data_IF_361111990220
#
_entry.id   IF_361111990220
#
_cell.length_a   1.000
_cell.length_b   1.000
_cell.length_c   1.000
_cell.angle_alpha   90.00
_cell.angle_beta   90.00
_cell.angle_gamma   90.00
#
_symmetry.space_group_name_H-M   'P 1'
#
loop_
_entity.id
_entity.type
_entity.pdbx_description
1 polymer ?
#
# COMPACT_ATOMS: atom_id res chain seq x y z
N UNK A 1 -12.47 13.46 -6.96
CA UNK A 1 -11.45 12.90 -5.45
C UNK A 1 -10.62 13.96 -4.47
N UNK A 2 -10.27 15.20 -5.33
CA UNK A 2 -9.56 16.12 -4.69
C UNK A 2 -10.44 16.29 -2.87
N UNK A 3 -11.36 16.84 -2.92
CA UNK A 3 -12.03 17.20 -1.38
C UNK A 3 -11.78 15.87 -0.46
N UNK A 4 -12.13 14.58 -1.81
CA UNK A 4 -11.99 12.86 -0.62
C UNK A 4 -10.48 13.21 0.30
N UNK A 5 -9.71 13.07 -1.06
CA UNK A 5 -8.14 13.24 -0.68
C UNK A 5 -7.53 14.03 0.61
N UNK A 6 -7.84 15.01 0.47
CA UNK A 6 -7.98 16.54 1.58
C UNK A 6 -8.36 16.04 2.36
N UNK A 7 -9.73 15.08 2.97
CA UNK A 7 -9.96 14.69 3.97
C UNK A 7 -9.72 13.81 4.70
N UNK A 8 -8.92 13.09 3.87
CA UNK A 8 -8.06 11.62 4.78
C UNK A 8 -6.92 11.93 4.81
N UNK A 9 -6.59 11.22 6.16
CA UNK A 9 -4.85 10.99 6.68
C UNK A 9 -4.25 10.09 5.64
N UNK A 10 -2.76 10.44 5.67
CA UNK A 10 -1.95 9.36 4.69
C UNK A 10 -2.13 7.70 5.02
N UNK A 11 -2.59 7.12 6.30
CA UNK A 11 -2.63 6.01 6.29
C UNK A 11 -4.25 5.53 5.46
N UNK A 12 -5.11 6.01 5.03
CA UNK A 12 -6.31 6.27 4.78
C UNK A 12 -6.30 5.92 3.36
N UNK A 13 -5.79 6.95 2.67
CA UNK A 13 -5.51 7.06 1.20
C UNK A 13 -4.19 6.63 0.28
N UNK A 14 -2.80 6.48 0.79
CA UNK A 14 -1.75 5.59 0.67
C UNK A 14 -1.41 4.28 0.81
N UNK A 15 -1.17 3.83 0.08
CA UNK A 15 -0.59 1.78 0.21
C UNK A 15 0.55 2.24 -0.66
N UNK A 16 1.44 3.31 -0.89
CA UNK A 16 2.68 2.97 -1.88
C UNK A 16 1.96 3.26 -3.51
N UNK A 17 3.26 3.04 -4.26
CA UNK A 17 3.16 2.78 -5.78
C UNK A 17 2.62 1.46 -6.28
N UNK A 18 1.78 0.88 -5.44
CA UNK A 18 1.10 -0.19 -6.11
C UNK A 18 0.14 -0.78 -6.32
N UNK A 19 -0.68 0.78 -6.65
CA UNK A 19 -1.93 0.71 -6.97
C UNK A 19 -2.32 0.06 -8.49
N UNK A 20 -3.09 -0.80 -8.67
CA UNK A 20 -3.03 -1.50 -9.95
C UNK A 20 -4.66 -1.69 -9.87
N UNK A 21 -5.13 -1.57 -8.57
CA UNK A 21 -6.82 -1.91 -9.29
C UNK A 21 -7.18 -1.52 -8.04
N UNK A 22 -8.19 -0.76 -7.87
CA UNK A 22 -9.39 -0.24 -6.92
C UNK A 22 -10.45 -1.66 -6.01
N UNK A 23 -10.14 -2.10 -4.90
CA UNK A 23 -10.04 -3.04 -4.14
C UNK A 23 -12.05 -3.55 -3.86
N UNK A 24 -12.87 -2.93 -4.94
CA UNK A 24 -13.97 -3.11 -4.95
C UNK A 24 -14.31 -3.74 -6.18
N UNK A 25 -13.59 -3.63 -7.34
CA UNK A 25 -13.40 -3.56 -8.75
C UNK A 25 -12.54 -5.22 -8.84
N UNK A 26 -11.43 -5.34 -7.73
CA UNK A 26 -11.09 -6.45 -7.82
C UNK A 26 -12.21 -7.52 -7.39
N UNK A 27 -12.68 -7.16 -6.60
CA UNK A 27 -13.76 -8.36 -5.86
C UNK A 27 -14.48 -9.01 -6.90
N UNK A 28 -15.33 -8.09 -7.54
CA UNK A 28 -16.05 -8.72 -8.98
C UNK A 28 -15.38 -9.12 -9.80
N UNK A 29 -14.62 -9.15 -10.03
CA UNK A 29 -13.77 -9.86 -11.15
C UNK A 29 -12.64 -11.51 -10.40
N UNK A 30 -12.47 -11.22 -9.22
CA UNK A 30 -12.01 -12.42 -8.74
C UNK A 30 -12.74 -13.60 -8.91
N UNK A 31 -11.87 -14.68 -8.84
CA UNK A 31 -12.34 -16.00 -8.31
C UNK A 31 -13.20 -16.34 -6.96
N UNK A 32 -13.88 -16.85 -6.59
CA UNK A 32 -14.47 -17.24 -5.14
C UNK A 32 -13.23 -17.67 -3.73
N UNK A 33 -12.22 -18.74 -4.73
CA UNK A 33 -11.17 -18.82 -3.57
C UNK A 33 -10.23 -17.91 -3.39
N UNK A 34 -10.18 -16.44 -3.60
CA UNK A 34 -9.45 -15.52 -4.03
C UNK A 34 -10.20 -13.57 -2.81
N UNK A 35 -11.76 -13.77 -2.86
CA UNK A 35 -12.41 -13.33 -2.21
C UNK A 35 -12.15 -12.96 -0.45
N UNK A 36 -12.10 -13.66 -0.16
CA UNK A 36 -11.44 -13.42 1.00
C UNK A 36 -10.12 -13.53 1.60
N UNK A 37 -9.09 -12.46 0.85
CA UNK A 37 -8.14 -12.29 1.72
C UNK A 37 -8.02 -11.04 2.44
N UNK A 38 -7.17 -10.60 2.88
CA UNK A 38 -6.84 -9.60 3.96
C UNK A 38 -7.48 -7.96 2.95
N UNK A 39 -7.91 -7.14 3.90
CA UNK A 39 -8.18 -5.59 2.93
C UNK A 39 -6.74 -4.82 2.85
N UNK A 40 -6.36 -4.34 1.78
CA UNK A 40 -5.20 -3.43 1.31
C UNK A 40 -4.94 -2.79 2.82
N UNK A 41 -6.17 -2.00 3.36
CA UNK A 41 -6.14 -1.03 4.84
C UNK A 41 -5.12 -1.91 5.84
N UNK A 42 -5.63 -3.29 6.19
CA UNK A 42 -5.57 -4.25 6.98
C UNK A 42 -3.90 -4.09 6.98
N UNK A 43 -3.44 -4.50 5.80
CA UNK A 43 -2.05 -4.61 5.35
C UNK A 43 -0.73 -3.43 5.40
N UNK A 44 -1.75 -2.33 5.44
CA UNK A 44 -0.83 -1.37 5.24
C UNK A 44 -1.30 -0.78 6.58
N UNK A 45 -1.84 -0.65 7.22
CA UNK A 45 -1.89 -0.42 8.91
C UNK A 45 -0.93 -1.29 9.72
N UNK A 46 -0.44 -2.50 9.19
CA UNK A 46 0.38 -3.35 10.32
C UNK A 46 2.29 -2.44 10.23
N UNK A 47 2.46 -1.83 8.88
CA UNK A 47 3.55 -0.90 8.85
C UNK A 47 3.31 0.74 9.43
N UNK A 48 2.13 1.22 9.16
CA UNK A 48 1.70 2.70 9.78
C UNK A 48 1.66 2.72 11.09
N UNK A 49 1.22 1.28 11.95
CA UNK A 49 1.35 1.07 13.36
C UNK A 49 2.75 1.43 14.23
N UNK A 50 3.74 0.95 13.18
CA UNK A 50 5.37 1.43 13.71
C UNK A 50 5.69 2.72 13.88
N UNK A 51 5.32 3.65 12.74
CA UNK A 51 5.51 5.33 13.13
C UNK A 51 4.41 5.56 13.01
N UNK A 52 3.68 5.98 14.55
CA UNK A 52 2.64 6.72 14.43
C UNK A 52 2.72 8.16 14.67
N UNK A 53 3.70 8.78 14.69
CA UNK A 53 4.01 9.85 15.24
C UNK A 53 4.68 10.43 14.54
N UNK A 54 4.86 10.46 12.86
CA UNK A 54 6.07 10.37 12.32
C UNK A 54 5.11 11.24 11.25
N UNK A 55 5.82 12.50 10.20
CA UNK A 55 5.38 13.10 9.52
C UNK A 55 4.58 12.18 8.18
N UNK A 56 4.39 12.86 7.43
CA UNK A 56 3.40 11.96 6.52
C UNK A 56 4.21 11.62 5.06
N UNK A 57 5.29 12.55 4.80
CA UNK A 57 6.50 12.27 4.11
C UNK A 57 6.95 10.65 4.58
N UNK A 58 7.52 10.57 6.13
CA UNK A 58 8.24 9.49 6.66
C UNK A 58 7.49 8.74 6.47
N UNK A 59 5.85 8.87 6.82
CA UNK A 59 5.03 7.35 6.72
C UNK A 59 4.91 6.96 5.24
N UNK A 60 4.92 7.66 4.37
CA UNK A 60 4.57 7.27 2.74
C UNK A 60 6.14 6.38 2.78
N UNK A 61 7.52 7.14 2.90
CA UNK A 61 8.37 6.22 2.20
C UNK A 61 8.94 5.35 3.58
N UNK A 62 8.77 5.40 4.69
CA UNK A 62 8.55 4.30 5.68
C UNK A 62 7.98 2.74 4.75
N UNK A 63 6.75 3.43 4.34
CA UNK A 63 5.46 2.58 3.78
C UNK A 63 5.95 1.69 2.83
N UNK A 64 6.22 2.76 1.45
CA UNK A 64 7.27 2.18 0.39
C UNK A 64 8.20 1.43 0.39
N UNK A 65 9.14 1.15 1.85
CA UNK A 65 10.60 0.05 1.74
C UNK A 65 9.95 -0.85 2.21
N UNK A 66 9.06 -1.08 2.59
CA UNK A 66 8.67 -2.73 3.64
C UNK A 66 7.28 -3.33 2.65
N UNK A 67 6.89 -2.30 2.00
CA UNK A 67 5.73 -3.11 1.35
C UNK A 67 6.17 -3.21 -0.65
N UNK A 68 6.77 -2.32 -1.33
CA UNK A 68 6.82 -1.94 -2.47
C UNK A 68 8.27 -2.30 -3.02
N UNK A 69 9.22 -1.84 -2.46
CA UNK A 69 10.63 -2.02 -2.86
C UNK A 69 11.16 -3.49 -2.61
N UNK A 70 11.00 -3.85 -1.60
CA UNK A 70 11.57 -5.52 -1.95
C UNK A 70 11.66 -6.34 -2.99
N UNK A 71 10.07 -5.83 -3.58
CA UNK A 71 9.78 -7.26 -4.76
C UNK A 71 10.11 -6.13 -6.32
N UNK A 72 10.43 -4.79 -5.96
CA UNK A 72 10.74 -4.22 -7.04
C UNK A 72 12.21 -3.89 -7.31
N UNK A 73 12.74 -3.00 -7.04
CA UNK A 73 14.08 -2.27 -7.26
C UNK A 73 15.23 -3.34 -6.53
N UNK A 74 15.01 -3.73 -5.14
CA UNK A 74 15.94 -4.77 -4.54
C UNK A 74 15.80 -5.91 -5.24
N UNK A 75 14.61 -6.81 -6.34
CA UNK A 75 14.93 -7.72 -7.30
C UNK A 75 15.69 -6.97 -8.28
N UNK A 76 15.79 -6.25 -8.72
CA UNK A 76 16.71 -5.54 -10.14
C UNK A 76 18.39 -5.29 -9.69
N UNK A 77 18.34 -5.26 -8.59
CA UNK A 77 19.87 -4.94 -8.27
C UNK A 77 20.78 -6.49 -8.14
N UNK A 78 20.08 -7.15 -7.31
CA UNK A 78 19.97 -8.92 -7.66
C UNK A 78 20.60 -9.09 -9.25
N UNK A 79 19.88 -8.60 -10.15
CA UNK A 79 19.69 -9.11 -11.40
C UNK A 79 21.04 -8.00 -12.24
N UNK A 80 21.68 -7.28 -11.86
CA UNK A 80 22.93 -6.45 -12.40
C UNK A 80 24.20 -6.51 -12.00
N UNK A 81 24.33 -8.09 -11.48
CA UNK A 81 25.02 -7.95 -11.22
C UNK A 81 26.37 -8.86 -12.33
#
# INVERSE_FOLDING_TARGET
>A
NFLIKGAQTVEERFIGEAVVWDEVDAINVLKPAYKNAPSVKSITKRIYDEVPGDDDVTKMQYLDLNLWMPGDILLKADKMS
#
